data_IF_753772866257
#
_entry.id   IF_753772866257
#
_cell.length_a   1.000
_cell.length_b   1.000
_cell.length_c   1.000
_cell.angle_alpha   90.00
_cell.angle_beta   90.00
_cell.angle_gamma   90.00
#
_symmetry.space_group_name_H-M   'P 1'
#
loop_
_entity.id
_entity.type
_entity.pdbx_description
1 polymer ?
#
# COMPACT_ATOMS: atom_id res chain seq x y z
N UNK A 1 29.41 -11.20 7.48
CA UNK A 1 28.99 -10.72 8.42
C UNK A 1 30.04 -10.05 9.23
N UNK A 2 31.05 -10.46 9.65
CA UNK A 2 32.02 -10.01 10.19
C UNK A 2 33.29 -8.77 9.77
N UNK A 3 33.21 -8.77 8.29
CA UNK A 3 33.79 -8.10 7.15
C UNK A 3 33.48 -7.07 6.92
N UNK A 4 31.53 -7.04 6.99
CA UNK A 4 30.85 -5.88 7.31
C UNK A 4 30.77 -5.26 8.29
N UNK A 5 30.68 -5.59 9.52
CA UNK A 5 31.28 -4.95 10.66
C UNK A 5 32.13 -4.35 11.11
N UNK A 6 33.62 -5.25 10.10
CA UNK A 6 34.76 -4.33 10.33
C UNK A 6 34.78 -2.98 9.61
N UNK A 7 34.12 -2.71 8.57
CA UNK A 7 34.54 -1.87 7.44
C UNK A 7 33.45 -0.68 8.00
N UNK A 8 32.29 -1.58 8.96
CA UNK A 8 31.31 -0.14 9.41
C UNK A 8 31.99 0.55 10.69
N UNK A 9 32.20 -0.47 11.59
CA UNK A 9 33.08 0.23 12.26
C UNK A 9 34.13 1.31 12.21
N UNK A 10 34.65 0.90 10.94
CA UNK A 10 35.95 2.26 10.79
C UNK A 10 34.95 3.41 9.70
N UNK A 11 33.74 3.40 8.90
CA UNK A 11 33.92 4.18 8.37
C UNK A 11 32.67 4.93 9.00
N UNK A 12 31.64 4.86 9.78
CA UNK A 12 30.74 5.26 10.59
C UNK A 12 30.60 5.25 12.22
N UNK A 13 31.85 4.05 12.55
CA UNK A 13 31.36 4.15 14.26
C UNK A 13 30.51 3.26 15.12
N UNK A 14 29.89 4.11 15.46
CA UNK A 14 28.44 4.14 15.62
C UNK A 14 27.18 5.49 15.57
N UNK A 15 25.85 5.12 15.98
CA UNK A 15 25.40 6.04 15.49
C UNK A 15 25.49 7.10 16.81
N UNK A 16 25.45 8.67 16.25
CA UNK A 16 25.59 10.10 16.78
C UNK A 16 24.65 9.84 17.68
N UNK A 17 25.39 10.90 18.64
CA UNK A 17 24.63 10.88 20.28
C UNK A 17 23.15 11.42 20.24
N UNK A 18 22.63 12.46 19.31
CA UNK A 18 21.73 12.87 19.01
C UNK A 18 20.56 12.27 18.51
N UNK A 19 20.98 11.20 17.59
CA UNK A 19 19.94 9.68 17.26
C UNK A 19 19.85 8.90 18.44
N UNK A 20 21.26 8.62 19.31
CA UNK A 20 21.03 8.02 20.39
C UNK A 20 19.69 8.53 21.63
N UNK A 21 20.02 9.99 21.51
CA UNK A 21 19.03 9.85 22.79
C UNK A 21 17.64 10.51 22.22
N UNK A 22 17.09 10.93 21.33
CA UNK A 22 16.35 10.48 20.90
C UNK A 22 15.66 8.90 20.10
N UNK A 23 16.10 7.87 20.13
CA UNK A 23 15.98 6.51 20.10
C UNK A 23 15.08 6.41 21.46
N UNK A 24 16.41 6.79 22.57
CA UNK A 24 15.76 6.73 24.26
C UNK A 24 14.86 6.94 24.11
N UNK A 25 14.25 8.76 23.82
CA UNK A 25 12.95 9.07 24.17
C UNK A 25 11.90 8.23 23.63
N UNK A 26 12.11 7.80 22.19
CA UNK A 26 10.85 7.13 21.52
C UNK A 26 11.04 5.67 22.19
N UNK A 27 11.43 5.38 22.49
CA UNK A 27 11.58 3.18 23.05
C UNK A 27 10.73 3.70 24.45
N UNK A 28 11.10 5.16 25.12
CA UNK A 28 10.77 4.80 27.01
C UNK A 28 9.91 6.04 27.32
N UNK A 29 9.57 7.04 26.27
CA UNK A 29 8.94 8.49 26.34
C UNK A 29 7.24 8.11 26.42
N UNK A 30 6.23 8.86 26.48
CA UNK A 30 5.47 8.18 26.40
C UNK A 30 4.69 8.25 25.25
N UNK A 31 4.18 6.93 25.25
CA UNK A 31 3.61 6.28 24.07
C UNK A 31 1.87 6.34 23.47
N UNK A 32 1.28 7.49 24.24
CA UNK A 32 -0.04 7.73 24.06
C UNK A 32 -0.19 7.90 22.16
N UNK A 33 0.78 8.92 21.76
CA UNK A 33 0.73 9.39 20.26
C UNK A 33 0.63 8.23 19.28
N UNK A 34 1.52 6.59 19.76
CA UNK A 34 1.63 5.89 18.85
C UNK A 34 0.21 5.20 19.08
N UNK A 35 0.05 5.03 20.02
CA UNK A 35 -2.17 3.98 20.03
C UNK A 35 -2.55 4.89 19.26
N UNK A 36 -2.83 6.43 19.91
CA UNK A 36 -3.90 6.84 18.79
C UNK A 36 -3.53 7.01 17.29
N UNK A 37 -2.13 6.52 17.06
CA UNK A 37 -2.01 6.45 15.67
C UNK A 37 -2.17 5.05 15.26
N UNK A 38 -2.03 4.38 16.14
CA UNK A 38 -2.38 2.82 15.64
C UNK A 38 -3.72 2.62 15.46
N UNK A 39 -4.70 3.06 16.48
CA UNK A 39 -6.39 3.11 16.49
C UNK A 39 -6.72 4.14 15.00
N UNK A 40 -6.17 4.90 14.63
CA UNK A 40 -7.10 5.57 13.46
C UNK A 40 -5.96 4.57 11.62
N UNK A 41 -4.85 4.30 11.69
CA UNK A 41 -4.12 3.32 11.00
C UNK A 41 -5.22 1.83 10.87
N UNK A 42 -5.91 1.38 11.69
CA UNK A 42 -6.63 0.16 12.19
C UNK A 42 -8.31 0.88 11.18
N UNK A 43 -8.95 1.73 11.71
CA UNK A 43 -10.25 2.21 10.94
C UNK A 43 -10.03 2.29 9.55
N UNK A 44 -8.70 3.14 9.45
CA UNK A 44 -8.25 3.48 7.57
C UNK A 44 -8.17 2.40 6.95
N UNK A 45 -7.82 1.46 7.65
CA UNK A 45 -7.21 -0.14 7.02
C UNK A 45 -8.58 -0.81 6.94
N UNK A 46 -9.50 -1.40 7.82
CA UNK A 46 -11.23 -1.81 7.92
C UNK A 46 -11.63 -0.85 6.85
N UNK A 47 -11.57 0.43 6.65
CA UNK A 47 -12.80 0.97 5.37
C UNK A 47 -11.87 0.67 4.51
N UNK A 48 -10.79 0.48 4.12
CA UNK A 48 -10.11 0.41 3.09
C UNK A 48 -10.38 -0.96 2.44
N UNK A 49 -10.12 -2.21 3.18
CA UNK A 49 -10.81 -3.28 2.96
C UNK A 49 -11.66 -3.54 2.68
N UNK A 50 -13.19 -2.91 3.56
CA UNK A 50 -14.26 -3.57 3.00
C UNK A 50 -14.86 -2.41 1.94
N UNK A 51 -14.24 -1.17 1.40
CA UNK A 51 -14.39 -0.95 0.65
C UNK A 51 -13.97 -1.21 -0.93
N UNK A 52 -13.11 -1.88 -0.78
CA UNK A 52 -12.12 -3.00 -1.68
C UNK A 52 -12.90 -4.19 -2.20
N UNK A 53 -13.73 -5.04 -0.83
CA UNK A 53 -14.37 -5.99 -1.09
C UNK A 53 -15.62 -5.61 -1.45
N UNK A 54 -16.00 -4.24 -1.94
CA UNK A 54 -17.17 -4.01 -2.69
C UNK A 54 -17.06 -3.95 -4.06
N UNK A 55 -15.84 -4.05 -4.56
CA UNK A 55 -15.35 -3.78 -6.04
C UNK A 55 -15.87 -5.25 -6.60
N UNK A 56 -16.28 -5.43 -7.66
CA UNK A 56 -17.06 -6.54 -8.85
C UNK A 56 -15.55 -7.31 -8.70
N UNK A 57 -15.65 -8.77 -8.21
CA UNK A 57 -14.21 -9.54 -8.49
C UNK A 57 -12.84 -9.50 -7.95
N UNK A 58 -13.41 -8.75 -6.69
CA UNK A 58 -12.02 -8.25 -5.97
C UNK A 58 -11.88 -8.74 -4.66
N UNK A 59 -10.87 -9.33 -4.43
CA UNK A 59 -11.13 -9.94 -2.84
C UNK A 59 -9.62 -9.52 -2.28
N UNK A 60 -9.84 -9.08 -1.05
CA UNK A 60 -8.64 -8.03 -0.25
C UNK A 60 -9.10 -9.04 1.74
N UNK A 61 -8.06 -9.69 1.84
CA UNK A 61 -8.25 -10.22 2.89
C UNK A 61 -7.59 -8.76 3.99
N UNK A 62 -7.85 -8.69 5.47
CA UNK A 62 -7.24 -7.98 5.87
C UNK A 62 -5.71 -8.00 6.49
N UNK A 63 -4.59 -7.39 6.44
CA UNK A 63 -3.67 -7.24 6.61
C UNK A 63 -3.38 -6.74 8.03
N UNK A 64 -2.72 -7.58 8.65
CA UNK A 64 -1.92 -7.64 10.01
C UNK A 64 -1.18 -6.62 10.79
N UNK A 65 -0.85 -5.92 9.58
CA UNK A 65 0.07 -4.70 9.90
C UNK A 65 0.67 -3.98 8.54
N UNK A 66 1.00 -2.75 8.97
CA UNK A 66 1.87 -2.13 7.49
C UNK A 66 0.60 -1.14 7.91
N UNK A 67 0.86 -0.67 6.25
CA UNK A 67 -0.44 0.95 5.80
C UNK A 67 -0.63 0.45 4.30
N UNK A 68 -0.46 -1.16 4.25
CA UNK A 68 -0.99 -1.25 2.61
C UNK A 68 -1.96 -2.39 2.93
N UNK A 69 -3.16 -2.19 1.97
CA UNK A 69 -3.86 -3.23 1.43
C UNK A 69 -3.51 -3.64 0.14
N UNK A 70 -3.76 -5.06 0.03
CA UNK A 70 -3.10 -6.14 -1.59
C UNK A 70 -4.33 -7.26 -1.76
N UNK A 71 -5.40 -6.52 -2.65
CA UNK A 71 -6.14 -6.97 -2.94
C UNK A 71 -6.16 -8.05 -4.45
N UNK A 72 -6.39 -8.63 -4.57
CA UNK A 72 -6.52 -9.79 -5.89
C UNK A 72 -7.56 -9.07 -7.16
N UNK A 73 -6.91 -8.69 -8.38
CA UNK A 73 -7.41 -8.00 -9.18
C UNK A 73 -7.04 -9.11 -10.66
N UNK A 74 -6.87 -10.24 -10.10
CA UNK A 74 -6.58 -11.11 -11.31
C UNK A 74 -7.59 -11.36 -12.28
N UNK A 75 -8.99 -11.18 -12.30
CA UNK A 75 -10.09 -11.53 -12.75
C UNK A 75 -10.22 -10.44 -14.05
N UNK A 76 -9.01 -9.14 -13.73
CA UNK A 76 -8.96 -8.38 -14.78
C UNK A 76 -8.05 -8.38 -15.76
N UNK A 77 -7.62 -9.09 -15.42
CA UNK A 77 -6.20 -9.59 -16.40
C UNK A 77 -7.45 -10.51 -17.55
N UNK A 78 -6.43 -9.75 -18.52
CA UNK A 78 -6.92 -10.66 -20.22
C UNK A 78 -7.91 -9.65 -20.53
N UNK A 79 -8.55 -8.48 -20.07
CA UNK A 79 -9.66 -7.78 -20.07
C UNK A 79 -9.28 -6.43 -21.22
N UNK A 80 -10.01 -6.16 -21.53
CA UNK A 80 -10.06 -4.70 -21.78
C UNK A 80 -10.38 -3.74 -22.00
N UNK A 81 -9.21 -2.60 -21.59
CA UNK A 81 -9.96 -1.24 -21.98
C UNK A 81 -9.79 -0.22 -22.68
N UNK A 82 -11.08 0.18 -23.68
CA UNK A 82 -10.96 0.39 -25.01
C UNK A 82 -10.48 -0.91 -25.61
N UNK A 83 -9.63 -0.52 -26.47
CA UNK A 83 -8.84 -1.01 -27.50
C UNK A 83 -7.13 -1.37 -26.71
N UNK A 84 -6.89 -1.20 -25.62
CA UNK A 84 -6.22 -1.87 -24.53
C UNK A 84 -6.22 -3.11 -24.20
N UNK A 85 -5.83 -4.31 -24.30
CA UNK A 85 -5.80 -5.65 -23.63
C UNK A 85 -4.67 -5.18 -22.18
N UNK A 86 -4.99 -5.42 -21.25
CA UNK A 86 -4.60 -5.75 -20.12
C UNK A 86 -4.17 -7.28 -19.92
N UNK A 87 -2.45 -6.78 -20.03
CA UNK A 87 -1.78 -8.10 -20.00
C UNK A 87 -1.16 -8.51 -18.17
N UNK A 88 -1.29 -7.63 -17.26
CA UNK A 88 -0.67 -8.05 -16.37
C UNK A 88 -1.56 -6.89 -15.52
N UNK A 89 -0.63 -6.61 -14.21
CA UNK A 89 -0.84 -5.69 -12.78
C UNK A 89 -0.23 -4.27 -13.33
N UNK A 90 0.82 -4.14 -13.91
CA UNK A 90 1.45 -3.18 -14.73
C UNK A 90 0.51 -2.13 -15.59
N UNK A 91 -0.34 -2.60 -16.69
CA UNK A 91 -1.20 -2.25 -17.51
C UNK A 91 -2.84 -2.33 -16.69
N UNK A 92 -2.88 -2.70 -15.34
CA UNK A 92 -4.03 -2.19 -14.91
C UNK A 92 -4.19 -1.19 -13.83
N UNK A 93 -2.65 -1.00 -13.23
CA UNK A 93 -2.25 0.60 -12.73
C UNK A 93 -1.47 1.63 -13.58
N UNK A 94 -1.49 1.37 -14.77
CA UNK A 94 -1.24 2.14 -15.60
C UNK A 94 -2.89 3.04 -15.73
N UNK A 95 -3.71 1.91 -16.45
CA UNK A 95 -5.33 3.03 -16.48
C UNK A 95 -5.94 3.56 -15.52
N UNK A 96 -5.71 2.62 -14.12
CA UNK A 96 -6.35 3.45 -12.86
C UNK A 96 -4.94 4.78 -12.71
N UNK A 97 -4.07 4.65 -13.07
CA UNK A 97 -3.58 6.12 -12.54
C UNK A 97 -3.84 7.39 -14.06
N UNK A 98 -4.02 6.72 -15.15
CA UNK A 98 -4.30 7.55 -16.42
C UNK A 98 -5.64 8.45 -16.14
N UNK A 99 -6.83 7.42 -15.78
CA UNK A 99 -8.09 7.38 -16.05
C UNK A 99 -8.81 8.05 -14.19
N UNK A 100 -8.49 7.08 -13.74
CA UNK A 100 -9.09 7.25 -12.38
C UNK A 100 -8.49 8.27 -11.45
N UNK A 101 -7.13 8.88 -11.62
CA UNK A 101 -6.10 9.52 -10.78
C UNK A 101 -5.70 9.26 -9.72
N UNK A 102 -5.26 7.52 -9.75
CA UNK A 102 -5.17 6.89 -8.17
C UNK A 102 -3.82 6.38 -8.03
N UNK A 103 -3.01 6.85 -7.48
CA UNK A 103 -1.99 5.86 -7.65
C UNK A 103 -1.64 4.58 -6.70
N UNK A 104 -1.38 3.71 -7.74
CA UNK A 104 -1.26 2.22 -7.03
C UNK A 104 0.34 1.92 -7.46
N UNK A 105 0.29 0.27 -6.52
CA UNK A 105 1.51 -0.16 -7.06
C UNK A 105 1.25 -1.40 -7.50
N UNK A 106 1.75 -1.91 -8.67
CA UNK A 106 1.76 -3.41 -9.74
C UNK A 106 2.03 -4.73 -8.69
N UNK A 107 1.77 -6.25 -8.36
CA UNK A 107 1.70 -6.95 -7.46
C UNK A 107 2.50 -7.80 -8.39
N UNK A 108 2.86 -8.05 -9.46
CA UNK A 108 3.52 -8.55 -10.28
C UNK A 108 5.62 -7.82 -9.81
N UNK A 109 5.65 -6.72 -9.36
CA UNK A 109 6.87 -6.27 -8.83
C UNK A 109 7.43 -6.75 -7.46
N UNK A 110 6.12 -7.71 -6.84
CA UNK A 110 6.63 -8.52 -5.60
C UNK A 110 6.30 -10.04 -5.65
N UNK A 111 5.86 -10.18 -6.86
CA UNK A 111 5.87 -11.65 -7.25
C UNK A 111 4.64 -12.50 -7.33
N UNK A 112 3.58 -11.17 -6.92
CA UNK A 112 2.04 -11.60 -6.90
C UNK A 112 1.23 -11.02 -7.87
N UNK A 113 1.53 -11.97 -9.38
CA UNK A 113 0.33 -11.74 -10.59
C UNK A 113 -0.46 -11.28 -10.37
N UNK A 114 -1.53 -10.02 -10.58
CA UNK A 114 -2.55 -9.94 -10.92
C UNK A 114 -2.86 -9.16 -9.14
N UNK A 115 -2.38 -9.36 -8.45
CA UNK A 115 -2.44 -8.33 -7.33
C UNK A 115 -2.14 -6.68 -7.26
N UNK A 116 -2.88 -6.18 -6.42
CA UNK A 116 -2.81 -4.29 -6.95
C UNK A 116 -2.43 -4.32 -5.08
N UNK A 117 -1.09 -2.95 -5.37
CA UNK A 117 -0.87 -2.64 -3.51
C UNK A 117 -1.77 -1.03 -3.47
N UNK A 118 -2.89 -0.98 -2.87
CA UNK A 118 -2.88 0.15 -1.96
C UNK A 118 -2.76 0.76 -0.74
N UNK A 119 -2.10 2.10 -0.37
CA UNK A 119 -2.16 2.77 0.86
C UNK A 119 -3.06 3.53 1.30
N UNK A 120 -3.72 2.96 2.41
CA UNK A 120 -4.61 3.88 3.49
C UNK A 120 -3.83 4.63 4.68
N UNK A 121 -2.82 5.65 4.03
CA UNK A 121 -2.11 6.43 4.70
C UNK A 121 -2.77 8.30 4.83
N UNK A 122 -3.87 7.93 3.89
CA UNK A 122 -4.48 9.27 3.24
C UNK A 122 -6.07 9.27 4.49
N UNK A 123 -6.53 10.50 4.42
CA UNK A 123 -7.88 10.79 4.96
C UNK A 123 -9.28 9.63 4.32
N UNK A 124 -10.06 9.45 4.94
CA UNK A 124 -11.18 8.84 5.20
C UNK A 124 -11.70 8.45 3.78
N UNK A 125 -12.16 10.30 3.58
CA UNK A 125 -12.69 10.72 2.38
C UNK A 125 -12.19 10.63 1.47
N UNK A 126 -11.14 10.77 0.75
CA UNK A 126 -9.60 10.59 -0.01
C UNK A 126 -10.12 9.33 -0.37
N UNK A 127 -9.80 8.05 0.59
CA UNK A 127 -9.94 6.48 0.48
C UNK A 127 -10.70 6.55 -0.46
N UNK A 128 -12.22 6.70 0.26
CA UNK A 128 -13.65 6.51 -0.66
C UNK A 128 -13.99 7.10 -1.80
N UNK A 129 -13.35 8.46 -2.32
CA UNK A 129 -13.38 8.97 -3.58
C UNK A 129 -12.48 7.93 -4.64
N UNK A 130 -11.20 7.62 -3.83
CA UNK A 130 -10.31 7.10 -4.60
C UNK A 130 -10.84 5.55 -5.08
N UNK A 131 -11.51 5.00 -4.16
CA UNK A 131 -11.91 3.79 -4.62
C UNK A 131 -13.51 3.93 -5.40
N UNK A 132 -13.95 4.87 -5.42
CA UNK A 132 -15.16 5.17 -6.00
C UNK A 132 -14.81 5.40 -7.58
N UNK A 133 -13.73 6.05 -7.77
CA UNK A 133 -13.10 6.24 -9.13
C UNK A 133 -12.17 4.92 -9.78
N UNK A 134 -11.75 4.40 -9.04
CA UNK A 134 -11.30 2.82 -9.28
C UNK A 134 -12.49 1.66 -9.60
N UNK A 135 -13.39 2.17 -8.78
CA UNK A 135 -14.77 1.12 -9.47
C UNK A 135 -14.89 1.91 -11.02
N UNK A 136 -15.37 2.63 -11.17
CA UNK A 136 -15.69 3.25 -13.01
C UNK A 136 -15.19 2.83 -13.63
N UNK A 137 -13.55 3.22 -13.35
CA UNK A 137 -12.39 2.59 -14.21
C UNK A 137 -13.00 0.83 -14.55
N UNK A 138 -13.06 0.15 -13.41
CA UNK A 138 -13.15 -1.88 -13.51
C UNK A 138 -14.87 -1.81 -14.51
N UNK A 139 -15.76 -0.84 -14.36
CA UNK A 139 -17.21 -1.22 -15.21
C UNK A 139 -16.34 -0.67 -16.57
N UNK A 140 -15.32 -0.51 -17.08
CA UNK A 140 -14.99 -0.26 -18.16
C UNK A 140 -14.61 -0.90 -19.04
N UNK A 141 -13.79 -2.12 -17.95
CA UNK A 141 -13.70 -3.05 -18.76
C UNK A 141 -13.91 -4.38 -19.00
N UNK A 142 -14.17 -4.66 -20.09
CA UNK A 142 -14.47 -5.71 -21.24
C UNK A 142 -13.93 -7.04 -21.43
#
# INVERSE_FOLDING_TARGET
IKAMEKIQGQATSCANSIGQAAAVEALVGDQSAVDFMRKKFRDRRDLMVSLLNTLPSVNCDIPGGAFYAFPDFSKYIGKFFKEKKIKDSFDLCDVILNVAKVVTVPGDGFGAPGHIRFSYTLGEEVIREGIKRVKKVLEQLN
#
